data_IF_792592027904
#
_entry.id   IF_792592027904
#
_cell.length_a   1.000
_cell.length_b   1.000
_cell.length_c   1.000
_cell.angle_alpha   90.00
_cell.angle_beta   90.00
_cell.angle_gamma   90.00
#
_symmetry.space_group_name_H-M   'P 1'
#
loop_
_entity.id
_entity.type
_entity.pdbx_description
1 polymer ?
#
# COMPACT_ATOMS: atom_id res chain seq x y z
N UNK A 1 0.64 -8.43 13.70
CA UNK A 1 -0.07 -8.91 12.59
C UNK A 1 0.16 -7.68 11.63
N UNK A 2 0.36 -7.62 10.52
CA UNK A 2 0.68 -6.99 9.49
C UNK A 2 -0.76 -6.09 9.07
N UNK A 3 -1.06 -4.71 9.29
CA UNK A 3 -2.23 -4.02 9.38
C UNK A 3 -2.31 -3.63 7.68
N UNK A 4 -3.45 -3.57 7.09
CA UNK A 4 -3.93 -3.60 5.59
C UNK A 4 -4.39 -2.02 5.52
N UNK A 5 -4.68 -1.32 4.65
CA UNK A 5 -4.87 0.30 4.15
C UNK A 5 -4.95 -0.36 2.56
N UNK A 6 -6.37 -0.68 2.26
CA UNK A 6 -6.69 -0.33 0.88
C UNK A 6 -7.47 0.84 0.65
N UNK A 7 -6.77 1.20 -0.53
CA UNK A 7 -6.92 2.09 -1.22
C UNK A 7 -7.05 1.99 -3.08
N UNK A 8 -8.16 2.87 -3.49
CA UNK A 8 -8.31 2.51 -5.18
C UNK A 8 -9.60 3.16 -5.23
N UNK A 9 -9.51 3.59 -6.40
CA UNK A 9 -10.52 4.14 -7.02
C UNK A 9 -11.69 4.20 -7.02
N UNK A 10 -12.41 4.94 -6.90
CA UNK A 10 -14.28 5.20 -6.65
C UNK A 10 -14.91 3.27 -5.69
N UNK A 11 -15.50 3.09 -5.87
CA UNK A 11 -15.91 2.08 -4.30
C UNK A 11 -15.27 0.63 -4.01
N UNK A 12 -13.76 0.46 -5.51
CA UNK A 12 -13.61 -0.41 -5.71
C UNK A 12 -12.48 -0.93 -4.39
N UNK A 13 -12.37 -0.01 -3.68
CA UNK A 13 -11.26 -0.83 -1.85
C UNK A 13 -12.42 -1.25 -1.07
N UNK A 14 -13.53 -0.85 -0.34
CA UNK A 14 -14.83 -1.13 0.27
C UNK A 14 -15.18 -2.58 -0.51
N UNK A 15 -15.88 -2.53 -1.78
CA UNK A 15 -15.82 -3.93 -2.41
C UNK A 15 -14.83 -5.13 -2.08
N UNK A 16 -13.20 -4.57 -2.35
CA UNK A 16 -12.42 -5.42 -1.85
C UNK A 16 -13.06 -6.17 -0.63
N UNK A 17 -12.64 -5.10 0.56
CA UNK A 17 -12.57 -5.42 1.74
C UNK A 17 -14.04 -6.38 2.26
N UNK A 18 -15.35 -5.86 1.61
CA UNK A 18 -16.42 -6.71 2.28
C UNK A 18 -16.53 -7.89 1.34
N UNK A 19 -15.94 -8.42 0.34
CA UNK A 19 -15.86 -9.50 -0.22
C UNK A 19 -14.49 -10.63 0.51
N UNK A 20 -13.55 -9.99 0.55
CA UNK A 20 -12.68 -10.45 1.97
C UNK A 20 -13.46 -10.97 3.32
N UNK A 21 -14.26 -10.01 3.95
CA UNK A 21 -15.33 -10.05 5.11
C UNK A 21 -16.40 -10.98 4.81
N UNK A 22 -16.84 -11.37 3.82
CA UNK A 22 -17.78 -12.16 3.48
C UNK A 22 -17.65 -13.50 3.77
N UNK A 23 -16.48 -14.12 2.83
CA UNK A 23 -15.54 -15.37 3.27
C UNK A 23 -14.86 -15.05 4.13
N UNK A 24 -14.33 -14.68 4.98
CA UNK A 24 -12.66 -14.54 5.91
C UNK A 24 -14.23 -14.43 7.17
N UNK A 25 -14.78 -13.67 7.54
CA UNK A 25 -15.07 -13.22 8.42
C UNK A 25 -14.00 -11.86 8.74
N UNK A 26 -14.42 -11.19 10.04
CA UNK A 26 -14.79 -9.54 10.14
C UNK A 26 -12.98 -9.55 9.78
N UNK A 27 -12.43 -8.86 9.20
CA UNK A 27 -11.29 -8.23 9.22
C UNK A 27 -10.14 -7.68 10.42
N UNK A 28 -9.61 -7.79 11.57
CA UNK A 28 -8.91 -7.03 11.83
C UNK A 28 -8.09 -6.32 11.11
N UNK A 29 -7.70 -5.11 11.69
CA UNK A 29 -6.52 -4.08 11.35
C UNK A 29 -6.61 -4.27 9.71
N UNK A 30 -7.82 -4.10 9.07
CA UNK A 30 -7.99 -3.98 7.32
C UNK A 30 -8.86 -2.52 7.42
N UNK A 31 -8.38 -1.49 6.90
CA UNK A 31 -9.17 -0.58 6.15
C UNK A 31 -9.24 -0.38 5.02
N UNK A 32 -10.65 0.11 4.44
CA UNK A 32 -10.65 0.27 2.78
C UNK A 32 -10.69 2.04 3.34
N UNK A 33 -10.46 2.72 2.34
CA UNK A 33 -10.53 4.26 2.12
C UNK A 33 -10.42 4.36 0.32
N UNK A 34 -11.44 5.03 -0.04
CA UNK A 34 -12.28 4.78 -0.97
C UNK A 34 -11.87 6.39 -1.61
N UNK A 35 -11.37 6.18 -3.40
CA UNK A 35 -10.62 7.63 -3.85
C UNK A 35 -12.05 7.99 -4.77
N UNK A 36 -12.83 8.78 -4.46
CA UNK A 36 -14.04 9.45 -5.32
C UNK A 36 -13.33 10.34 -6.35
N UNK A 37 -14.21 10.72 -7.47
CA UNK A 37 -13.70 11.68 -8.08
C UNK A 37 -14.55 13.24 -7.26
N UNK A 38 -14.11 14.31 -7.84
CA UNK A 38 -13.55 15.49 -6.55
C UNK A 38 -13.20 15.37 -5.24
N UNK A 39 -13.16 14.18 -4.98
CA UNK A 39 -12.00 14.32 -3.21
C UNK A 39 -10.77 14.69 -3.87
N UNK A 40 -9.84 15.98 -2.97
CA UNK A 40 -8.85 15.79 -2.93
C UNK A 40 -7.80 15.30 -2.48
N UNK A 41 -6.30 15.49 -2.71
CA UNK A 41 -5.30 14.39 -2.74
C UNK A 41 -4.80 14.68 -1.07
N UNK A 42 -5.18 16.16 -0.25
CA UNK A 42 -5.08 16.77 0.87
C UNK A 42 -6.46 15.66 1.94
N UNK A 43 -7.73 15.63 1.23
CA UNK A 43 -8.19 14.83 1.68
C UNK A 43 -8.16 13.68 1.92
N UNK A 44 -7.85 12.66 0.83
CA UNK A 44 -7.75 11.19 1.00
C UNK A 44 -6.07 11.09 1.67
N UNK A 45 -5.66 12.07 1.65
CA UNK A 45 -4.04 12.30 2.69
C UNK A 45 -4.66 12.05 3.94
N UNK A 46 -5.85 12.51 4.50
CA UNK A 46 -6.09 12.45 6.11
C UNK A 46 -7.13 11.37 6.26
N UNK A 47 -7.95 10.85 5.69
CA UNK A 47 -8.52 9.48 5.47
C UNK A 47 -7.45 8.51 5.71
N UNK A 48 -6.56 8.33 4.90
CA UNK A 48 -5.73 7.13 4.97
C UNK A 48 -4.55 7.63 6.33
N UNK A 49 -4.58 8.57 6.72
CA UNK A 49 -3.85 8.76 7.65
C UNK A 49 -4.70 8.51 8.92
N UNK A 50 -5.60 8.57 9.18
CA UNK A 50 -6.56 7.87 9.84
C UNK A 50 -6.73 6.74 10.39
N UNK A 51 -6.78 5.56 8.95
CA UNK A 51 -6.83 4.58 8.55
C UNK A 51 -5.26 3.71 8.77
N UNK A 52 -4.48 4.61 8.51
CA UNK A 52 -2.83 3.95 8.85
C UNK A 52 -3.05 3.73 10.29
N UNK A 53 -3.71 4.46 11.35
CA UNK A 53 -3.45 4.54 12.63
C UNK A 53 -4.51 3.74 13.31
N UNK A 54 -5.24 3.44 12.66
CA UNK A 54 -6.27 1.97 13.37
C UNK A 54 -5.68 0.89 12.65
N UNK A 55 -5.16 0.66 11.83
CA UNK A 55 -4.80 -0.44 11.18
C UNK A 55 -3.20 -1.25 11.81
N UNK A 56 -2.46 0.12 11.85
CA UNK A 56 -1.00 -0.12 12.60
C UNK A 56 -1.36 -0.77 14.56
N UNK A 57 -0.58 -1.99 14.38
CA UNK A 57 -0.13 -2.09 15.85
C UNK A 57 1.16 -2.63 16.25
N UNK A 58 1.90 -2.19 15.18
CA UNK A 58 3.33 -1.92 15.33
C UNK A 58 4.10 -2.92 14.71
N UNK A 59 3.92 -3.47 13.96
CA UNK A 59 4.40 -4.99 12.87
C UNK A 59 4.23 -4.16 11.63
N UNK A 60 3.81 -2.97 11.42
CA UNK A 60 3.89 -2.31 9.91
C UNK A 60 2.51 -2.73 9.45
N UNK A 61 2.37 -1.36 8.29
CA UNK A 61 1.28 -1.43 7.35
C UNK A 61 1.92 -1.42 6.34
N UNK A 62 0.94 -2.62 5.19
CA UNK A 62 1.02 -2.37 4.15
C UNK A 62 -0.08 -1.91 3.25
N UNK A 63 0.25 -0.86 2.94
CA UNK A 63 -0.70 0.16 1.56
C UNK A 63 -0.60 -0.69 0.15
N UNK A 64 -2.21 -0.89 0.24
CA UNK A 64 -2.69 -1.99 -0.98
C UNK A 64 -3.28 -1.01 -2.33
N UNK A 65 -2.96 -0.90 -2.97
CA UNK A 65 -3.51 0.18 -4.75
C UNK A 65 -3.71 -0.07 -5.54
N UNK A 66 -4.72 0.26 -6.33
CA UNK A 66 -4.95 -0.07 -7.67
C UNK A 66 -4.11 -0.19 -8.60
N UNK A 67 -3.51 1.14 -9.11
CA UNK A 67 -2.79 1.67 -9.90
C UNK A 67 -1.75 2.00 -9.76
N UNK A 68 -0.28 1.57 -9.61
CA UNK A 68 0.94 3.09 -9.89
C UNK A 68 0.82 4.11 -10.24
N UNK A 69 1.55 4.80 -9.54
CA UNK A 69 1.47 6.58 -10.11
C UNK A 69 0.30 6.88 -9.92
N UNK A 70 -0.85 6.42 -9.65
CA UNK A 70 -2.39 7.23 -9.47
C UNK A 70 -2.59 7.83 -8.46
N UNK A 71 -3.46 8.27 -7.82
CA UNK A 71 -3.15 9.37 -6.34
C UNK A 71 -3.50 8.92 -5.28
N UNK A 72 -3.93 7.39 -5.08
CA UNK A 72 -4.30 6.73 -4.12
C UNK A 72 -2.39 6.11 -3.80
N UNK A 73 -1.80 5.88 -4.80
CA UNK A 73 -0.44 4.96 -4.92
C UNK A 73 0.61 6.45 -4.69
N UNK A 74 0.39 7.65 -5.00
CA UNK A 74 1.18 8.86 -4.28
C UNK A 74 1.17 8.96 -3.24
N UNK A 75 -0.01 9.13 -2.70
CA UNK A 75 -0.47 9.53 -1.09
C UNK A 75 0.54 8.45 -0.40
N UNK A 76 -0.03 7.23 -0.69
CA UNK A 76 0.57 6.06 -0.15
C UNK A 76 1.96 6.16 0.14
N UNK A 77 2.26 6.13 -1.09
CA UNK A 77 4.22 6.56 -0.99
C UNK A 77 4.77 7.86 -0.42
N UNK A 78 4.01 8.85 -0.32
CA UNK A 78 4.46 10.09 0.82
C UNK A 78 4.33 9.37 2.22
N UNK A 79 3.14 8.65 2.60
CA UNK A 79 3.23 8.19 3.37
C UNK A 79 4.03 7.39 4.13
N UNK A 80 4.49 6.27 3.36
CA UNK A 80 5.03 5.00 3.68
C UNK A 80 6.82 5.81 4.43
N UNK A 81 7.19 6.74 3.36
CA UNK A 81 8.53 7.41 3.75
C UNK A 81 8.54 8.12 5.66
N UNK A 82 7.30 7.81 6.09
CA UNK A 82 7.03 8.37 7.22
C UNK A 82 7.19 7.48 8.53
N UNK A 83 6.82 6.79 8.00
CA UNK A 83 6.54 5.19 8.83
C UNK A 83 7.65 4.16 8.41
N UNK A 84 7.98 3.77 9.57
CA UNK A 84 8.93 2.60 9.47
C UNK A 84 8.54 1.30 8.89
N UNK A 85 8.40 -0.04 8.46
CA UNK A 85 7.75 -0.87 8.23
C UNK A 85 6.78 -0.79 7.64
N UNK A 86 6.36 0.01 6.54
CA UNK A 86 5.50 1.02 5.79
C UNK A 86 5.64 0.24 4.75
N UNK A 87 5.12 -0.79 3.50
CA UNK A 87 5.07 -0.95 1.97
C UNK A 87 3.90 -0.79 1.36
N UNK A 88 4.75 -0.32 0.11
CA UNK A 88 3.05 0.01 -0.84
C UNK A 88 3.12 -0.84 -2.10
N UNK A 89 1.91 -1.43 -2.45
CA UNK A 89 2.00 -2.40 -3.28
C UNK A 89 1.06 -2.05 -4.44
N UNK A 90 1.16 -1.56 -5.50
CA UNK A 90 0.30 -1.36 -6.36
C UNK A 90 -0.42 -2.54 -7.59
N UNK A 91 -1.63 -2.59 -7.87
CA UNK A 91 -2.13 -3.20 -8.92
C UNK A 91 -2.65 -4.18 -8.48
N UNK A 92 -3.06 -4.43 -7.14
CA UNK A 92 -3.71 -5.42 -6.79
C UNK A 92 -4.91 -6.19 -6.82
N UNK A 93 -5.66 -6.78 -6.53
CA UNK A 93 -6.77 -8.02 -7.46
C UNK A 93 -7.43 -8.59 -6.25
N UNK A 94 -8.47 -8.63 -5.78
CA UNK A 94 -9.31 -9.94 -5.40
C UNK A 94 -8.61 -11.24 -4.65
N UNK A 95 -7.83 -11.91 -5.86
CA UNK A 95 -7.48 -13.55 -5.76
C UNK A 95 -6.11 -12.97 -5.30
N UNK A 96 -5.24 -12.15 -5.10
CA UNK A 96 -3.97 -11.60 -4.75
C UNK A 96 -4.14 -11.63 -3.44
N UNK A 97 -5.34 -10.66 -2.60
CA UNK A 97 -5.57 -10.53 -1.32
C UNK A 97 -6.17 -11.54 -0.75
N UNK A 98 -7.01 -12.11 -1.48
CA UNK A 98 -7.44 -13.51 -0.86
C UNK A 98 -6.22 -14.33 -0.41
N UNK A 99 -5.20 -14.89 -1.52
CA UNK A 99 -3.77 -15.83 -1.23
C UNK A 99 -2.98 -15.38 0.33
N UNK A 100 -3.03 -13.79 -0.10
CA UNK A 100 -2.22 -13.16 1.03
C UNK A 100 -2.33 -13.06 2.15
N UNK A 101 -4.03 -12.94 2.59
CA UNK A 101 -4.62 -12.85 3.80
C UNK A 101 -3.87 -13.91 5.17
N UNK A 102 -3.32 -14.88 5.06
CA UNK A 102 -2.50 -15.44 6.18
C UNK A 102 -1.08 -15.32 6.07
N UNK A 103 -0.57 -14.63 5.30
CA UNK A 103 0.54 -14.27 5.25
C UNK A 103 0.81 -12.56 6.14
N UNK A 104 -0.32 -12.11 6.53
CA UNK A 104 -0.45 -10.86 7.14
C UNK A 104 0.46 -11.20 8.35
N UNK A 105 -0.02 -12.76 9.28
CA UNK A 105 0.35 -13.11 10.67
C UNK A 105 1.33 -13.22 10.85
N UNK A 106 2.20 -14.04 9.67
CA UNK A 106 3.41 -14.76 9.92
C UNK A 106 5.09 -14.13 9.25
N UNK A 107 4.53 -13.13 8.37
CA UNK A 107 5.04 -12.37 7.53
C UNK A 107 5.98 -11.04 8.23
N UNK A 108 7.51 -10.56 8.19
CA UNK A 108 7.44 -8.95 8.09
C UNK A 108 6.85 -8.55 6.56
N UNK A 109 7.00 -7.17 6.90
CA UNK A 109 6.48 -6.25 6.00
C UNK A 109 7.48 -6.09 4.75
N UNK A 110 9.11 -6.63 4.75
CA UNK A 110 9.41 -6.70 3.66
C UNK A 110 9.18 -7.74 2.81
N UNK A 111 9.44 -8.84 3.58
CA UNK A 111 9.04 -10.49 2.82
C UNK A 111 7.94 -10.57 2.74
N UNK A 112 6.64 -10.24 2.71
CA UNK A 112 5.08 -9.84 2.70
C UNK A 112 5.25 -8.99 0.73
N UNK A 113 5.75 -7.91 1.17
CA UNK A 113 6.48 -7.07 -0.11
C UNK A 113 6.77 -8.03 -1.12
N UNK A 114 8.10 -9.04 -1.27
CA UNK A 114 8.58 -9.64 -2.08
C UNK A 114 7.68 -10.72 -2.47
N UNK A 115 6.99 -11.56 -1.62
CA UNK A 115 6.18 -12.30 -1.98
C UNK A 115 4.72 -11.98 -2.73
N UNK A 116 4.24 -11.06 -2.43
CA UNK A 116 3.29 -10.19 -2.93
C UNK A 116 3.14 -9.84 -4.21
N UNK A 117 4.45 -9.33 -4.46
CA UNK A 117 4.81 -8.93 -5.89
C UNK A 117 5.33 -10.20 -6.98
N UNK A 118 5.78 -11.31 -6.02
CA UNK A 118 6.60 -12.29 -6.98
C UNK A 118 5.21 -13.21 -7.15
N UNK A 119 4.14 -13.31 -6.49
CA UNK A 119 2.56 -14.43 -7.32
C UNK A 119 1.77 -13.17 -7.72
N UNK A 120 1.89 -11.59 -7.49
CA UNK A 120 1.25 -10.31 -8.74
C UNK A 120 1.51 -11.16 -9.97
N UNK A 121 -0.03 -10.69 -10.54
CA UNK A 121 0.61 -10.05 -12.38
C UNK A 121 1.73 -9.27 -12.68
N UNK A 122 2.23 -8.98 -13.82
CA UNK A 122 3.12 -8.29 -14.34
C UNK A 122 2.56 -6.71 -14.55
N UNK A 123 1.85 -6.36 -13.35
CA UNK A 123 1.09 -5.05 -13.13
C UNK A 123 1.43 -4.57 -11.51
N UNK A 124 1.52 -5.99 -11.11
CA UNK A 124 1.31 -5.91 -9.12
C UNK A 124 2.90 -5.28 -9.12
N UNK A 125 3.33 -4.49 -8.79
CA UNK A 125 4.36 -3.92 -8.06
C UNK A 125 4.49 -3.33 -6.75
N UNK A 126 5.71 -2.85 -6.25
CA UNK A 126 6.02 -1.88 -5.20
C UNK A 126 6.44 -1.14 -5.29
N UNK A 127 6.30 0.17 -4.12
CA UNK A 127 7.36 1.03 -4.51
C UNK A 127 8.69 1.09 -4.01
N UNK A 128 9.13 -0.05 -3.46
CA UNK A 128 10.70 -0.30 -3.20
C UNK A 128 11.04 -0.99 -4.46
N UNK A 129 10.44 -2.06 -5.09
CA UNK A 129 11.42 -2.52 -6.13
C UNK A 129 11.27 -1.20 -7.55
N UNK A 130 10.38 -0.52 -7.52
CA UNK A 130 10.27 0.47 -7.97
C UNK A 130 11.40 1.45 -8.32
N UNK A 131 11.49 1.82 -6.97
CA UNK A 131 12.90 3.00 -6.46
C UNK A 131 13.98 2.12 -6.54
N UNK A 132 14.49 0.83 -6.54
CA UNK A 132 15.54 -0.02 -6.73
C UNK A 132 15.92 0.16 -8.48
N UNK A 133 14.66 0.31 -9.28
CA UNK A 133 15.03 0.52 -10.96
C UNK A 133 15.33 1.46 -11.56
N UNK A 134 14.63 2.84 -10.62
CA UNK A 134 15.42 4.10 -10.08
C UNK A 134 15.99 4.70 -9.41
N UNK A 135 17.40 4.66 -9.21
CA UNK A 135 17.76 4.79 -8.11
C UNK A 135 17.88 6.32 -7.95
N UNK A 136 17.82 6.93 -6.99
CA UNK A 136 17.51 8.35 -6.76
C UNK A 136 19.12 8.87 -7.37
N UNK A 137 18.49 10.27 -7.89
CA UNK A 137 19.74 10.90 -8.90
C UNK A 137 20.77 11.36 -7.81
N UNK A 138 22.07 10.97 -8.13
CA UNK A 138 23.13 11.06 -7.19
C UNK A 138 23.86 11.90 -7.87
N UNK A 139 23.69 13.91 -7.51
CA UNK A 139 24.19 14.81 -7.95
C UNK A 139 26.33 14.60 -7.51
N UNK A 140 26.54 14.24 -8.90
CA UNK A 140 28.21 13.91 -8.66
C UNK A 140 28.86 14.74 -9.10
N UNK A 141 28.70 16.05 -8.71
CA UNK A 141 29.58 17.03 -9.21
C UNK A 141 28.93 18.37 -7.96
N UNK A 142 29.60 19.06 -6.83
CA UNK A 142 29.36 19.90 -6.18
C UNK A 142 29.57 21.01 -6.91
N UNK A 143 29.14 21.71 -7.99
CA UNK A 143 29.46 22.94 -8.36
C UNK A 143 30.03 24.46 -7.62
N UNK A 144 30.26 23.93 -6.59
CA UNK A 144 30.48 25.07 -5.31
C UNK A 144 31.62 24.25 -4.35
N UNK A 145 32.30 23.21 -4.84
CA UNK A 145 33.51 22.84 -4.31
C UNK A 145 34.83 24.46 -4.77
N UNK A 146 34.84 25.32 -4.16
CA UNK A 146 35.86 26.26 -4.40
C UNK A 146 36.69 26.08 -3.32
#
# INVERSE_FOLDING_TARGET
>A
MLGWVITCHDDRAQELQDRLEEKHGPLAQCRAVNFWRGLSTNMLSRMMCEALHQADSGDGVIFLTDTSGAAPYRVASLMSHKHSGCEVIAGVTYSLLEEMLAARESMSSAAFRDTIVSLGAPDVTSLWHQQQKNPPFVLKHDLYAY
#
